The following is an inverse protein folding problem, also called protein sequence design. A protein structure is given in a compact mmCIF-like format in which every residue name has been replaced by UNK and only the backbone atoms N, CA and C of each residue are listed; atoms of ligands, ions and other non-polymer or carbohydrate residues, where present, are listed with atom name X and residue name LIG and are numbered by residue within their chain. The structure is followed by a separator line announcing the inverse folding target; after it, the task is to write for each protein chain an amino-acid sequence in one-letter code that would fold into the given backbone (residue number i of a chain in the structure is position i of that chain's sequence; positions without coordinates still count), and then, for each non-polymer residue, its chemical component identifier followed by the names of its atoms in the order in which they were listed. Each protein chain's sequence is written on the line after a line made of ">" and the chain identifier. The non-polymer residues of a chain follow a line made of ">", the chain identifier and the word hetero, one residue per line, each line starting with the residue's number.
data_IF_366690280800
#
_entry.id   IF_366690280800
#
_cell.length_a   1.000
_cell.length_b   1.000
_cell.length_c   1.000
_cell.angle_alpha   90.00
_cell.angle_beta   90.00
_cell.angle_gamma   90.00
#
_symmetry.space_group_name_H-M   'P 1'
#
loop_
_entity.id
_entity.type
_entity.pdbx_description
1 polymer ?
#
# COMPACT_ATOMS: atom_id res chain seq x y z
N UNK A 1 -11.59 -15.92 18.85
CA UNK A 1 -10.20 -15.75 19.33
C UNK A 1 -9.60 -14.92 18.01
N UNK A 2 -9.75 -14.51 17.30
CA UNK A 2 -9.11 -13.62 16.65
C UNK A 2 -9.05 -11.99 17.00
N UNK A 3 -9.64 -11.85 18.24
CA UNK A 3 -9.95 -10.56 18.51
C UNK A 3 -8.52 -10.56 19.84
N UNK A 4 -8.48 -11.41 19.89
CA UNK A 4 -7.27 -11.66 21.15
C UNK A 4 -5.79 -11.64 20.33
N UNK A 5 -5.78 -12.33 19.47
CA UNK A 5 -4.79 -11.62 18.77
C UNK A 5 -3.52 -10.42 18.33
N UNK A 6 -5.48 -9.39 17.77
CA UNK A 6 -4.96 -8.28 17.67
C UNK A 6 -4.75 -7.59 18.45
N UNK A 7 -5.70 -7.90 19.33
CA UNK A 7 -5.13 -7.00 20.95
C UNK A 7 -3.70 -6.69 21.69
N UNK A 8 -3.24 -8.30 21.33
CA UNK A 8 -2.14 -8.53 21.51
C UNK A 8 -0.59 -8.09 20.56
N UNK A 9 -1.17 -8.00 19.18
CA UNK A 9 -0.29 -6.90 18.55
C UNK A 9 -0.45 -5.50 18.92
N UNK A 10 -1.68 -4.94 18.99
CA UNK A 10 -1.66 -3.75 19.99
C UNK A 10 -0.66 -3.08 20.78
N UNK A 11 -1.01 -4.19 21.51
CA UNK A 11 0.16 -4.00 22.81
C UNK A 11 1.46 -3.59 22.68
N UNK A 12 1.88 -4.37 22.03
CA UNK A 12 3.41 -4.51 21.67
C UNK A 12 4.21 -3.30 20.74
N UNK A 13 3.53 -2.49 20.36
CA UNK A 13 3.42 -1.43 19.29
C UNK A 13 3.68 -0.31 20.14
N UNK A 14 4.93 0.22 19.53
CA UNK A 14 5.53 1.50 20.47
C UNK A 14 5.08 2.34 18.92
N UNK A 15 5.16 3.59 19.44
CA UNK A 15 4.97 4.99 18.44
C UNK A 15 5.85 4.81 17.27
N UNK A 16 7.03 4.18 17.75
CA UNK A 16 8.02 4.49 16.59
C UNK A 16 8.28 3.52 15.90
N UNK A 17 7.54 2.27 16.53
CA UNK A 17 7.97 0.64 15.78
C UNK A 17 7.67 0.83 14.56
N UNK A 18 7.93 -0.18 13.19
CA UNK A 18 7.92 -0.66 12.33
C UNK A 18 7.18 -1.95 12.56
N UNK A 19 5.87 -2.34 11.98
CA UNK A 19 5.30 -3.51 12.04
C UNK A 19 5.11 -4.12 10.84
N UNK A 20 5.31 -5.08 9.74
CA UNK A 20 4.82 -5.63 9.07
C UNK A 20 4.03 -7.22 9.36
N UNK A 21 2.64 -7.20 8.52
CA UNK A 21 1.68 -8.09 8.90
C UNK A 21 2.12 -9.37 7.70
N UNK A 22 2.03 -10.49 8.34
CA UNK A 22 2.18 -11.85 7.97
C UNK A 22 1.00 -12.53 7.44
N UNK A 23 1.43 -13.74 6.34
CA UNK A 23 0.16 -14.25 6.09
C UNK A 23 -0.43 -15.71 7.14
N UNK A 24 0.43 -15.88 7.89
CA UNK A 24 -0.03 -16.52 9.32
C UNK A 24 0.79 -16.07 10.45
N UNK A 25 -0.12 -16.19 11.52
CA UNK A 25 0.96 -16.79 12.56
C UNK A 25 2.19 -16.93 12.77
N UNK A 26 3.00 -15.90 13.29
CA UNK A 26 4.26 -16.18 13.71
C UNK A 26 5.32 -16.30 12.36
N UNK A 27 4.16 -15.94 11.16
CA UNK A 27 5.07 -15.99 9.75
C UNK A 27 5.83 -14.92 9.41
N UNK A 28 7.06 -14.90 8.20
CA UNK A 28 7.50 -13.25 7.80
C UNK A 28 6.35 -12.49 7.22
N UNK A 29 6.66 -11.33 7.85
CA UNK A 29 6.12 -9.65 7.29
C UNK A 29 6.45 -10.00 5.67
N UNK A 30 5.42 -9.48 5.16
CA UNK A 30 5.63 -9.15 3.52
C UNK A 30 4.90 -8.10 3.26
N UNK A 31 5.61 -6.74 2.71
CA UNK A 31 5.02 -5.49 1.08
C UNK A 31 3.33 -5.61 1.17
N UNK A 32 3.16 -6.94 0.11
CA UNK A 32 1.62 -6.84 0.22
C UNK A 32 0.55 -6.84 0.99
N UNK A 33 1.82 -7.75 1.95
CA UNK A 33 0.68 -8.21 2.64
C UNK A 33 0.38 -7.02 4.16
N UNK A 34 1.40 -6.39 4.07
CA UNK A 34 1.20 -5.27 4.90
C UNK A 34 0.12 -4.00 4.72
N UNK A 35 0.76 -3.90 3.04
CA UNK A 35 -0.21 -3.28 2.64
C UNK A 35 -2.12 -2.99 2.78
N UNK A 36 -2.18 -4.45 2.22
CA UNK A 36 -3.17 -5.05 2.12
C UNK A 36 -4.15 -5.09 3.77
N UNK A 37 -3.05 -5.12 5.03
CA UNK A 37 -3.96 -5.08 6.33
C UNK A 37 -4.14 -3.86 6.78
N UNK A 38 -2.99 -2.64 6.12
CA UNK A 38 -2.96 -1.62 7.02
C UNK A 38 -4.69 -0.86 5.97
N UNK A 39 -5.10 -1.19 5.15
CA UNK A 39 -5.53 -0.71 4.41
C UNK A 39 -7.42 -1.47 5.04
N UNK A 40 -7.07 -2.37 5.22
CA UNK A 40 -8.18 -3.33 5.78
C UNK A 40 -9.02 -2.58 7.08
N UNK A 41 -7.55 -2.69 7.73
CA UNK A 41 -7.73 -1.67 9.10
C UNK A 41 -8.53 -0.61 8.79
N UNK A 42 -8.22 0.84 8.31
CA UNK A 42 -8.61 1.73 7.47
C UNK A 42 -10.13 1.76 7.22
N UNK A 43 -10.31 0.98 5.91
CA UNK A 43 -11.87 0.66 5.95
C UNK A 43 -12.64 -0.46 6.99
N UNK A 44 -12.55 -0.87 7.95
CA UNK A 44 -12.57 -0.94 8.89
C UNK A 44 -12.95 0.18 10.14
N UNK A 45 -12.94 1.43 9.52
CA UNK A 45 -12.81 2.37 10.84
C UNK A 45 -12.06 3.11 11.56
N UNK A 46 -10.35 2.17 11.31
CA UNK A 46 -9.55 2.18 12.21
C UNK A 46 -8.31 3.05 11.55
N UNK A 47 -8.30 4.49 11.19
CA UNK A 47 -7.72 5.15 10.70
C UNK A 47 -6.61 5.65 11.33
N UNK A 48 -6.08 5.80 12.82
CA UNK A 48 -5.66 6.36 13.54
C UNK A 48 -4.66 5.23 14.51
N UNK A 49 -5.04 3.69 14.17
CA UNK A 49 -4.81 2.81 14.73
C UNK A 49 -2.88 2.35 15.18
N UNK A 50 -2.10 1.77 15.85
CA UNK A 50 -0.83 2.21 16.15
C UNK A 50 -0.33 0.91 14.69
N UNK A 51 -0.90 -0.05 14.54
CA UNK A 51 -0.80 -0.52 13.32
C UNK A 51 -0.80 0.29 12.47
N UNK A 52 -1.71 1.18 11.88
CA UNK A 52 -1.81 1.59 10.48
C UNK A 52 -0.55 2.81 10.06
N UNK A 53 -0.20 3.08 11.18
CA UNK A 53 1.47 4.06 11.19
C UNK A 53 2.35 3.25 11.56
N UNK A 54 2.54 2.05 11.71
CA UNK A 54 3.81 0.83 12.27
C UNK A 54 3.94 0.43 10.83
N UNK A 55 2.82 -0.16 10.35
CA UNK A 55 2.75 -0.70 8.58
C UNK A 55 2.87 0.16 7.40
N UNK A 56 2.88 1.56 7.71
CA UNK A 56 2.86 2.26 7.01
C UNK A 56 4.53 2.76 6.66
N UNK A 57 5.04 3.04 8.03
CA UNK A 57 6.65 3.02 7.97
C UNK A 57 7.44 1.80 7.31
N UNK A 58 6.74 0.36 7.76
CA UNK A 58 7.41 -0.62 7.62
C UNK A 58 7.21 -0.81 5.86
N UNK A 59 6.43 -0.04 5.12
CA UNK A 59 6.09 0.09 3.54
C UNK A 59 7.02 0.84 3.28
N UNK A 60 7.61 2.23 3.69
CA UNK A 60 8.72 2.88 3.51
C UNK A 60 9.52 2.70 3.14
N UNK A 61 10.14 1.37 4.30
CA UNK A 61 11.37 1.19 4.53
C UNK A 61 11.42 -0.40 3.55
N UNK A 62 10.43 -1.19 2.87
CA UNK A 62 10.48 -2.31 2.13
C UNK A 62 9.88 -1.61 0.82
N UNK A 63 9.67 -0.65 0.77
CA UNK A 63 9.49 -0.39 -0.61
C UNK A 63 10.87 -0.55 -1.16
N UNK A 64 10.62 -1.23 -3.09
CA UNK A 64 11.28 -1.94 -3.77
C UNK A 64 10.60 -1.91 -5.17
N UNK A 65 11.10 -1.39 -6.33
CA UNK A 65 10.46 -1.60 -7.68
C UNK A 65 10.66 -3.50 -8.14
N UNK A 66 11.84 -3.99 -7.19
CA UNK A 66 11.84 -5.62 -7.75
C UNK A 66 11.08 -6.25 -6.62
N UNK A 67 9.94 -5.65 -6.24
CA UNK A 67 8.76 -6.56 -5.41
C UNK A 67 7.90 -7.83 -6.12
N UNK A 68 8.09 -8.38 -5.92
CA UNK A 68 7.36 -9.95 -6.58
C UNK A 68 5.59 -9.24 -6.63
N UNK A 69 5.40 -8.62 -5.52
CA UNK A 69 3.93 -8.58 -5.91
C UNK A 69 3.34 -7.21 -5.82
N UNK A 70 4.50 -6.53 -6.74
CA UNK A 70 4.55 -4.31 -6.65
C UNK A 70 3.41 -4.20 -7.29
N UNK A 71 2.56 -4.70 -8.00
CA UNK A 71 1.17 -4.17 -8.56
C UNK A 71 0.52 -4.44 -7.62
N UNK A 72 0.50 -5.57 -6.92
CA UNK A 72 -0.80 -5.50 -6.22
C UNK A 72 -0.35 -5.21 -4.67
N UNK A 73 0.46 -4.81 -3.91
CA UNK A 73 0.84 -4.31 -2.89
C UNK A 73 1.27 -3.17 -2.95
N UNK A 74 1.31 -2.30 -4.09
CA UNK A 74 0.97 -0.85 -4.08
C UNK A 74 -0.54 -0.26 -4.81
N UNK A 75 -1.19 -1.29 -5.28
CA UNK A 75 -2.69 -1.13 -5.25
C UNK A 75 -3.43 -0.79 -3.75
N UNK A 76 -3.03 -1.45 -2.93
CA UNK A 76 -3.53 -1.41 -1.50
C UNK A 76 -2.69 -0.52 -0.67
N UNK A 77 -1.31 0.26 -0.93
CA UNK A 77 -0.51 0.81 -0.20
C UNK A 77 -0.41 2.14 -0.98
N UNK A 78 -1.30 2.53 -2.01
CA UNK A 78 -1.65 3.79 -2.36
C UNK A 78 -2.98 4.41 -1.87
N UNK A 79 -3.62 3.96 -1.42
CA UNK A 79 -5.54 4.43 -0.75
C UNK A 79 -4.80 3.91 0.70
N UNK A 80 -4.06 3.18 0.81
CA UNK A 80 -3.72 3.18 2.48
C UNK A 80 -2.69 4.48 3.08
N UNK A 81 -2.08 4.77 2.53
CA UNK A 81 -1.36 6.12 2.54
C UNK A 81 -2.24 7.06 2.14
N UNK A 82 -3.17 7.16 1.08
CA UNK A 82 -3.97 8.29 0.50
C UNK A 82 -4.46 8.55 2.20
N UNK A 83 -5.49 7.55 2.86
CA UNK A 83 -6.17 7.76 3.93
C UNK A 83 -5.26 8.49 5.21
N UNK A 84 -3.99 7.98 5.30
CA UNK A 84 -2.93 8.79 6.30
C UNK A 84 -3.02 10.28 5.55
N UNK A 85 -2.77 10.44 4.74
CA UNK A 85 -2.81 11.97 4.18
C UNK A 85 -1.89 12.57 4.79
N UNK A 86 -1.61 14.21 4.10
CA UNK A 86 -0.72 14.92 5.08
C UNK A 86 0.96 14.29 4.16
N UNK A 87 2.07 14.59 4.87
CA UNK A 87 3.03 14.61 4.36
C UNK A 87 3.47 12.84 4.37
N UNK A 88 2.72 11.96 4.89
CA UNK A 88 3.01 10.59 4.29
C UNK A 88 2.49 10.25 2.83
N UNK A 89 1.02 10.82 2.63
CA UNK A 89 0.53 10.97 1.18
C UNK A 89 1.70 11.50 0.27
N UNK A 90 1.90 12.27 0.17
CA UNK A 90 3.02 13.46 -0.25
C UNK A 90 4.19 12.55 -0.86
N UNK A 91 4.73 11.98 -0.17
CA UNK A 91 6.25 10.91 -0.29
C UNK A 91 5.90 10.34 -0.48
N UNK A 92 4.82 9.06 -0.28
CA UNK A 92 4.49 8.15 -1.40
C UNK A 92 3.84 8.21 -2.32
N UNK A 93 3.04 9.14 -2.81
CA UNK A 93 2.97 9.43 -3.98
C UNK A 93 4.25 9.93 -4.92
N UNK A 94 5.04 11.17 -4.64
CA UNK A 94 6.11 11.23 -5.20
C UNK A 94 7.16 10.20 -5.73
N UNK A 95 7.31 8.96 -4.50
CA UNK A 95 8.22 7.70 -4.41
C UNK A 95 7.42 6.87 -5.40
N UNK A 96 6.17 6.88 -5.77
CA UNK A 96 5.31 5.27 -6.29
C UNK A 96 5.20 6.03 -7.71
N UNK A 97 5.15 7.64 -7.78
CA UNK A 97 5.04 8.17 -9.31
C UNK A 97 5.85 8.22 -10.04
N UNK A 98 7.53 8.72 -9.56
CA UNK A 98 8.50 8.24 -9.73
C UNK A 98 9.31 6.74 -10.41
N UNK A 99 8.00 6.03 -9.64
CA UNK A 99 8.83 4.74 -10.12
C UNK A 99 7.70 4.05 -11.19
N UNK A 100 6.33 4.54 -10.96
CA UNK A 100 5.92 3.65 -12.13
C UNK A 100 6.28 4.57 -13.55
N UNK A 101 6.62 6.30 -13.49
CA UNK A 101 7.08 6.91 -14.41
C UNK A 101 8.09 6.18 -15.29
N UNK A 102 9.68 5.55 -14.54
CA UNK A 102 10.30 5.05 -15.21
C UNK A 102 10.16 3.41 -15.48
N UNK A 103 8.95 2.63 -14.99
CA UNK A 103 8.44 1.45 -15.64
C UNK A 103 7.80 1.70 -16.62
N UNK A 104 6.88 2.78 -17.22
CA UNK A 104 5.64 2.88 -18.10
C UNK A 104 7.10 2.54 -19.28
N UNK A 105 6.18 1.50 -20.52
CA UNK A 105 6.13 1.52 -21.80
C UNK A 105 5.53 2.11 -22.51
N UNK A 106 5.69 2.03 -23.94
CA UNK A 106 5.23 2.64 -24.77
C UNK A 106 4.61 1.61 -25.67
N UNK A 107 3.65 1.61 -26.49
CA UNK A 107 2.91 0.53 -27.49
C UNK A 107 2.13 1.61 -28.84
N UNK A 108 3.24 2.40 -29.88
CA UNK A 108 2.39 3.23 -30.39
C UNK A 108 1.91 4.69 -29.63
N UNK A 109 0.87 4.62 -29.54
CA UNK A 109 0.18 6.41 -28.55
C UNK A 109 -0.04 5.35 -27.28
N UNK A 110 0.13 4.14 -26.68
CA UNK A 110 -0.33 3.77 -25.84
C UNK A 110 0.61 3.33 -24.55
N UNK A 111 0.47 4.27 -23.85
CA UNK A 111 1.60 3.78 -22.56
C UNK A 111 0.66 2.50 -21.15
N UNK A 112 1.49 2.12 -21.17
CA UNK A 112 1.60 0.75 -20.48
C UNK A 112 2.36 -0.02 -19.32
N UNK A 113 1.71 -0.76 -18.45
CA UNK A 113 2.92 -1.16 -17.78
C UNK A 113 3.06 -3.09 -17.68
N UNK A 114 3.93 -3.69 -17.38
CA UNK A 114 4.16 -5.05 -16.78
C UNK A 114 3.92 -5.38 -15.98
N UNK A 115 3.45 -6.59 -15.37
CA UNK A 115 3.53 -6.93 -13.90
C UNK A 115 3.37 -8.96 -13.78
N UNK A 116 3.69 -9.42 -13.06
CA UNK A 116 3.00 -10.77 -12.86
C UNK A 116 1.85 -11.71 -12.91
N UNK A 117 0.83 -10.40 -12.96
CA UNK A 117 -0.48 -10.54 -13.27
C UNK A 117 -1.15 -10.25 -14.89
N UNK A 118 -0.16 -9.84 -15.65
CA UNK A 118 -0.17 -9.44 -17.09
C UNK A 118 -0.57 -7.77 -17.33
N UNK A 119 -0.44 -7.36 -18.71
CA UNK A 119 -0.63 -6.00 -19.09
C UNK A 119 -1.58 -5.41 -18.54
N UNK A 120 -2.88 -6.10 -18.90
CA UNK A 120 -4.42 -4.83 -18.53
C UNK A 120 -4.41 -4.63 -16.99
N UNK A 121 -4.02 -5.70 -16.38
CA UNK A 121 -4.35 -5.61 -14.84
C UNK A 121 -3.22 -4.77 -14.23
N UNK A 122 -2.23 -4.75 -14.77
CA UNK A 122 -0.97 -3.88 -14.43
C UNK A 122 -1.75 -2.34 -14.83
N UNK A 123 -1.57 -1.98 -15.77
CA UNK A 123 -2.17 -1.22 -16.51
C UNK A 123 -3.28 -0.18 -15.37
N UNK A 124 -4.20 -1.19 -15.56
CA UNK A 124 -5.49 -0.22 -14.99
C UNK A 124 -5.23 -0.29 -13.17
N UNK A 125 -4.84 -0.70 -12.39
CA UNK A 125 -4.19 -0.68 -11.22
C UNK A 125 -3.00 0.28 -11.26
N UNK A 126 -1.99 0.68 -12.06
CA UNK A 126 -1.16 1.53 -11.84
C UNK A 126 -1.86 3.51 -12.33
N UNK A 127 -2.37 2.91 -13.29
CA UNK A 127 -3.75 4.53 -13.88
C UNK A 127 -4.35 4.61 -12.53
N UNK A 128 -5.03 3.92 -11.69
CA UNK A 128 -5.70 4.07 -10.60
C UNK A 128 -5.07 4.73 -9.75
N UNK A 129 -3.84 4.28 -9.41
CA UNK A 129 -2.61 4.81 -8.34
C UNK A 129 -2.60 6.58 -8.87
N UNK A 130 -2.32 6.53 -9.97
CA UNK A 130 -1.77 7.89 -10.79
C UNK A 130 -2.76 8.83 -10.26
N UNK A 131 -4.29 8.07 -10.73
CA UNK A 131 -5.78 8.72 -10.49
C UNK A 131 -6.10 9.43 -9.05
N UNK A 132 -5.26 8.60 -8.15
CA UNK A 132 -6.01 8.93 -6.74
C UNK A 132 -5.81 10.52 -6.69
N UNK A 133 -5.04 11.55 -6.73
CA UNK A 133 -5.04 12.90 -6.50
C UNK A 133 -6.11 13.71 -7.20
N UNK A 134 -6.63 13.43 -8.14
CA UNK A 134 -8.01 13.76 -8.79
C UNK A 134 -8.89 13.47 -8.30
N UNK A 135 -9.32 12.69 -7.54
CA UNK A 135 -11.00 12.32 -7.01
C UNK A 135 -11.69 11.87 -7.43
N UNK A 136 -11.24 11.40 -8.71
CA UNK A 136 -12.11 10.43 -9.67
C UNK A 136 -12.84 9.36 -8.70
N UNK A 137 -11.77 8.48 -8.22
CA UNK A 137 -12.79 7.23 -7.38
C UNK A 137 -12.91 7.77 -5.59
N UNK A 138 -14.50 8.19 -5.70
CA UNK A 138 -14.60 8.61 -4.09
C UNK A 138 -14.62 7.38 -3.28
N UNK A 139 -14.61 5.87 -3.32
CA UNK A 139 -14.00 5.02 -2.47
C UNK A 139 -13.03 5.54 -1.39
N UNK A 140 -11.85 6.57 -1.86
CA UNK A 140 -11.04 6.37 -1.05
C UNK A 140 -11.14 7.73 -0.69
N UNK A 141 -11.92 8.33 -0.43
CA UNK A 141 -12.42 9.59 0.66
C UNK A 141 -12.33 9.50 1.80
N UNK A 142 -12.21 10.13 3.23
CA UNK A 142 -11.66 9.90 4.13
C UNK A 142 -12.68 10.80 5.13
#
# INVERSE_FOLDING_TARGET
>A
KNNKQISGLRSKVQSEEEKGFAYQPGGKPGFARTAAAIYSLQVCGKYDDPLVKAGSRYLFKKFSSGERWFTYGNYYAAPAHYMIGGETWKRWYELIGATLKKRAKQDGELTYWSGDIGRIYSTAAHATILAMPYHYLPLYQR
#
